data_IF_756063934125
#
_entry.id   IF_756063934125
#
_cell.length_a   1.000
_cell.length_b   1.000
_cell.length_c   1.000
_cell.angle_alpha   90.00
_cell.angle_beta   90.00
_cell.angle_gamma   90.00
#
_symmetry.space_group_name_H-M   'P 1'
#
loop_
_entity.id
_entity.type
_entity.pdbx_description
1 polymer ?
#
# COMPACT_ATOMS: atom_id res chain seq x y z
N UNK A 1 -2.77 -12.80 -10.92
CA UNK A 1 -3.14 -11.84 -10.21
C UNK A 1 -2.28 -10.81 -10.56
N UNK A 2 -3.04 -9.57 -10.68
CA UNK A 2 -1.91 -8.29 -11.09
C UNK A 2 -1.73 -7.47 -9.90
N UNK A 3 -3.09 -7.42 -9.09
CA UNK A 3 -3.23 -7.03 -8.01
C UNK A 3 -3.90 -7.68 -7.17
N UNK A 4 -3.64 -7.74 -5.44
CA UNK A 4 -4.04 -8.66 -4.45
C UNK A 4 -3.74 -7.95 -3.14
N UNK A 5 -4.75 -8.26 -2.18
CA UNK A 5 -4.65 -7.68 -0.63
C UNK A 5 -3.48 -8.50 0.16
N UNK A 6 -2.44 -7.70 1.20
CA UNK A 6 -2.08 -8.65 2.21
C UNK A 6 -2.86 -9.63 2.61
N UNK A 7 -2.44 -10.58 3.66
CA UNK A 7 -2.77 -11.45 4.12
C UNK A 7 -4.20 -10.32 5.29
N UNK A 8 -3.42 -9.42 5.66
CA UNK A 8 -4.40 -8.24 6.42
C UNK A 8 -5.14 -7.67 5.72
N UNK A 9 -6.27 -8.21 5.67
CA UNK A 9 -7.11 -7.87 5.04
C UNK A 9 -8.59 -8.44 5.62
N UNK A 10 -9.59 -7.31 5.27
CA UNK A 10 -10.94 -7.50 5.54
C UNK A 10 -12.10 -7.48 4.58
N UNK A 11 -13.11 -8.23 4.54
CA UNK A 11 -14.03 -7.58 3.31
C UNK A 11 -15.31 -6.42 4.67
N UNK A 12 -15.94 -5.64 4.34
CA UNK A 12 -16.67 -4.64 4.89
C UNK A 12 -17.72 -4.76 4.33
N UNK A 13 -19.05 -4.38 4.91
CA UNK A 13 -20.04 -4.64 4.09
C UNK A 13 -20.15 -2.94 3.84
N UNK A 14 -21.06 -2.87 2.41
CA UNK A 14 -21.10 -1.77 1.84
C UNK A 14 -21.67 -0.79 2.70
N UNK A 15 -22.77 -0.62 3.33
CA UNK A 15 -23.34 -0.09 4.18
C UNK A 15 -22.46 0.71 5.71
N UNK A 16 -21.01 -0.04 5.78
CA UNK A 16 -20.83 0.63 6.82
C UNK A 16 -19.35 1.62 6.22
N UNK A 17 -19.56 1.57 4.59
CA UNK A 17 -18.71 2.27 4.06
C UNK A 17 -19.33 3.48 3.47
N UNK A 18 -20.85 3.45 3.26
CA UNK A 18 -21.86 4.75 2.44
C UNK A 18 -21.08 6.13 2.83
N UNK A 19 -21.01 6.84 2.35
CA UNK A 19 -20.93 8.42 2.79
C UNK A 19 -19.62 8.30 3.47
N UNK A 20 -19.68 8.82 4.37
CA UNK A 20 -18.27 9.54 5.39
C UNK A 20 -17.77 8.39 6.13
N UNK A 21 -17.32 7.58 5.72
CA UNK A 21 -16.95 6.49 6.64
C UNK A 21 -16.48 7.28 8.19
N UNK A 22 -16.30 6.65 9.06
CA UNK A 22 -15.45 6.69 10.58
C UNK A 22 -14.02 5.73 10.02
N UNK A 23 -13.09 6.57 9.76
CA UNK A 23 -11.80 5.75 9.55
C UNK A 23 -11.65 4.90 10.60
N UNK A 24 -11.83 5.42 12.05
CA UNK A 24 -11.15 4.84 13.13
C UNK A 24 -12.34 3.79 13.87
N UNK A 25 -13.16 3.62 13.37
CA UNK A 25 -14.45 3.11 14.32
C UNK A 25 -14.21 1.82 13.00
N UNK A 26 -13.98 1.79 11.54
CA UNK A 26 -13.15 0.96 10.38
C UNK A 26 -12.48 0.28 11.10
N UNK A 27 -10.82 0.95 11.62
CA UNK A 27 -10.07 0.53 12.63
C UNK A 27 -9.91 -0.79 13.17
N UNK A 28 -11.10 0.01 14.24
CA UNK A 28 -11.35 -0.86 15.55
C UNK A 28 -12.38 -2.24 15.53
N UNK A 29 -12.66 -2.21 13.98
CA UNK A 29 -13.43 -3.81 13.81
C UNK A 29 -12.70 -4.36 12.87
N UNK A 30 -11.24 -3.35 12.55
CA UNK A 30 -10.59 -4.90 11.50
C UNK A 30 -9.84 -6.01 12.18
N UNK A 31 -10.41 -7.02 11.59
CA UNK A 31 -9.97 -8.07 12.33
C UNK A 31 -9.30 -9.03 10.75
N UNK A 32 -8.21 -9.12 10.85
CA UNK A 32 -7.24 -9.81 9.67
C UNK A 32 -8.05 -11.07 9.49
N UNK A 33 -8.58 -11.41 8.17
CA UNK A 33 -9.18 -12.75 8.05
C UNK A 33 -7.90 -13.51 7.53
N UNK A 34 -6.44 -13.05 6.94
CA UNK A 34 -6.04 -14.14 6.86
C UNK A 34 -5.68 -14.33 5.07
N UNK A 35 -6.77 -14.48 4.44
CA UNK A 35 -7.04 -14.69 3.43
C UNK A 35 -6.50 -13.26 2.28
N UNK A 36 -6.35 -13.32 1.13
CA UNK A 36 -6.28 -12.64 0.50
C UNK A 36 -6.74 -12.63 -0.89
N UNK A 37 -7.24 -11.21 -1.14
CA UNK A 37 -8.24 -10.81 -2.44
C UNK A 37 -7.69 -10.90 -3.61
N UNK A 38 -8.40 -11.32 -4.68
CA UNK A 38 -7.74 -10.38 -5.94
C UNK A 38 -8.30 -9.21 -6.27
N UNK A 39 -7.72 -8.23 -6.43
CA UNK A 39 -8.14 -6.73 -6.52
C UNK A 39 -8.36 -6.50 -8.60
N UNK A 40 -7.30 -7.03 -8.91
CA UNK A 40 -6.69 -7.12 -10.59
C UNK A 40 -6.10 -8.25 -11.11
N UNK A 41 -6.83 -9.33 -11.94
CA UNK A 41 -6.84 -10.30 -12.23
C UNK A 41 -6.95 -9.85 -14.00
N UNK A 42 -6.00 -10.84 -14.60
CA UNK A 42 -5.52 -11.24 -16.28
C UNK A 42 -6.22 -12.54 -16.60
N UNK A 43 -6.96 -12.37 -17.43
CA UNK A 43 -8.09 -13.87 -17.06
C UNK A 43 -7.16 -13.98 -18.95
N UNK A 44 -6.44 -15.10 -19.37
CA UNK A 44 -6.47 -15.19 -20.61
C UNK A 44 -6.67 -16.68 -20.82
N UNK A 45 -6.76 -16.89 -22.38
CA UNK A 45 -7.23 -18.48 -22.91
C UNK A 45 -8.84 -17.89 -23.75
N UNK A 46 -8.80 -19.23 -23.79
CA UNK A 46 -9.90 -19.64 -24.72
C UNK A 46 -11.45 -19.37 -23.84
N UNK A 47 -12.43 -18.60 -24.30
CA UNK A 47 -13.19 -18.14 -23.51
C UNK A 47 -15.01 -18.87 -24.12
N UNK A 48 -15.79 -19.12 -23.23
CA UNK A 48 -16.91 -20.09 -23.05
C UNK A 48 -17.93 -18.80 -23.31
N UNK A 49 -19.25 -18.74 -24.65
CA UNK A 49 -20.04 -17.76 -23.96
C UNK A 49 -20.89 -18.28 -23.00
N UNK A 50 -21.42 -16.75 -22.53
CA UNK A 50 -21.84 -17.42 -21.22
C UNK A 50 -23.66 -17.76 -21.86
N UNK A 51 -24.14 -17.24 -23.07
CA UNK A 51 -25.40 -17.69 -23.97
C UNK A 51 -25.12 -18.76 -24.68
N UNK A 52 -24.91 -20.19 -23.93
CA UNK A 52 -25.17 -21.01 -25.03
C UNK A 52 -25.56 -21.76 -25.84
N UNK A 53 -27.14 -21.05 -25.44
CA UNK A 53 -27.99 -21.24 -26.58
C UNK A 53 -28.48 -20.05 -27.48
N UNK A 54 -27.62 -19.03 -27.45
CA UNK A 54 -27.56 -18.13 -28.43
C UNK A 54 -28.36 -16.93 -27.94
N UNK A 55 -28.56 -16.14 -28.66
CA UNK A 55 -29.62 -14.37 -28.11
C UNK A 55 -30.71 -15.15 -27.86
N UNK A 56 -31.51 -14.41 -26.95
CA UNK A 56 -33.15 -14.24 -26.82
C UNK A 56 -33.39 -14.19 -27.79
N UNK A 57 -34.62 -15.16 -28.60
CA UNK A 57 -35.48 -14.89 -29.40
C UNK A 57 -36.12 -13.70 -29.53
N UNK A 58 -36.56 -12.89 -28.71
CA UNK A 58 -36.88 -11.78 -28.76
C UNK A 58 -36.10 -10.42 -29.21
N UNK A 59 -34.87 -10.58 -29.34
CA UNK A 59 -33.63 -9.70 -29.53
C UNK A 59 -33.43 -9.84 -31.57
N UNK A 60 -33.46 -11.37 -31.89
CA UNK A 60 -33.92 -12.31 -33.09
C UNK A 60 -35.16 -11.11 -33.81
N UNK A 61 -36.12 -11.42 -33.44
CA UNK A 61 -37.57 -9.94 -34.06
C UNK A 61 -36.91 -9.29 -34.21
N UNK A 62 -37.63 -9.17 -35.33
CA UNK A 62 -37.08 -7.65 -36.42
C UNK A 62 -38.32 -6.57 -35.92
N UNK A 63 -37.87 -6.00 -35.33
CA UNK A 63 -38.70 -4.76 -35.08
C UNK A 63 -38.78 -4.00 -36.03
N UNK A 64 -40.63 -3.88 -35.95
CA UNK A 64 -40.97 -2.90 -37.37
C UNK A 64 -40.26 -1.84 -37.23
N UNK A 65 -39.52 -1.73 -38.55
CA UNK A 65 -38.76 -0.32 -38.95
C UNK A 65 -39.82 0.04 -39.49
N UNK A 66 -39.91 1.84 -38.50
CA UNK A 66 -40.15 2.44 -39.54
C UNK A 66 -40.48 3.15 -40.54
N UNK A 67 -41.16 3.17 -41.49
CA UNK A 67 -41.04 3.58 -43.17
C UNK A 67 -39.74 4.79 -43.02
N UNK A 68 -38.86 4.16 -43.68
CA UNK A 68 -37.66 5.55 -43.69
C UNK A 68 -36.61 5.12 -42.56
N UNK A 69 -36.37 4.47 -42.00
CA UNK A 69 -35.05 3.90 -41.58
C UNK A 69 -34.33 2.89 -41.76
N UNK A 70 -33.19 2.56 -42.51
CA UNK A 70 -32.36 1.99 -43.02
C UNK A 70 -32.53 0.81 -41.79
N UNK A 71 -32.72 -0.33 -42.62
CA UNK A 71 -32.65 -1.97 -41.83
C UNK A 71 -31.77 -2.02 -40.64
N UNK A 72 -31.65 -2.44 -39.54
CA UNK A 72 -30.40 -2.68 -39.17
C UNK A 72 -29.81 -4.04 -39.31
N UNK A 73 -28.37 -3.60 -39.35
CA UNK A 73 -27.48 -4.62 -39.98
C UNK A 73 -28.07 -5.64 -39.21
N UNK A 74 -27.45 -7.58 -40.14
CA UNK A 74 -27.73 -8.79 -38.72
C UNK A 74 -27.01 -8.68 -39.13
N UNK A 75 -27.10 -9.16 -37.17
CA UNK A 75 -26.04 -9.27 -36.40
C UNK A 75 -24.91 -10.67 -36.63
N UNK A 76 -24.32 -10.45 -36.37
CA UNK A 76 -23.14 -11.27 -36.70
C UNK A 76 -23.37 -12.98 -36.04
N UNK A 77 -22.99 -13.95 -37.00
CA UNK A 77 -23.80 -15.57 -36.34
C UNK A 77 -22.79 -15.80 -34.38
N UNK A 78 -23.92 -16.19 -33.88
CA UNK A 78 -23.17 -16.41 -32.49
C UNK A 78 -22.07 -17.57 -32.51
N UNK A 79 -20.92 -16.41 -31.18
CA UNK A 79 -19.99 -17.51 -31.21
C UNK A 79 -20.12 -18.41 -29.83
N UNK A 80 -19.70 -19.66 -29.85
CA UNK A 80 -19.65 -20.39 -28.66
C UNK A 80 -19.08 -20.46 -27.97
N UNK A 81 -17.90 -20.17 -28.41
CA UNK A 81 -16.55 -20.09 -28.08
C UNK A 81 -15.24 -19.06 -28.60
N UNK A 82 -14.75 -18.25 -28.08
CA UNK A 82 -14.13 -17.48 -28.87
C UNK A 82 -13.02 -18.12 -29.96
N UNK A 83 -12.59 -17.61 -30.71
CA UNK A 83 -11.97 -17.68 -32.14
C UNK A 83 -10.35 -17.87 -31.68
N UNK A 84 -9.98 -16.92 -31.15
CA UNK A 84 -8.35 -17.23 -30.07
C UNK A 84 -8.23 -17.07 -28.72
N UNK A 85 -7.63 -16.83 -28.18
CA UNK A 85 -7.08 -16.64 -26.90
C UNK A 85 -7.30 -14.84 -26.61
N UNK A 86 -8.45 -15.15 -25.31
CA UNK A 86 -8.66 -14.04 -24.98
C UNK A 86 -7.70 -13.21 -24.14
N UNK A 87 -7.82 -12.30 -24.20
CA UNK A 87 -6.42 -10.90 -22.96
C UNK A 87 -7.97 -10.15 -22.23
N UNK A 88 -7.95 -10.60 -20.81
CA UNK A 88 -9.35 -9.54 -20.15
C UNK A 88 -8.45 -9.23 -19.10
N UNK A 89 -8.17 -7.72 -18.78
CA UNK A 89 -7.58 -7.38 -17.33
C UNK A 89 -9.47 -6.82 -16.58
N UNK A 90 -9.45 -7.95 -15.79
CA UNK A 90 -10.80 -7.74 -15.00
C UNK A 90 -10.11 -6.77 -13.28
N UNK A 91 -10.76 -5.71 -13.11
CA UNK A 91 -10.52 -4.68 -11.99
C UNK A 91 -11.90 -4.86 -11.14
N UNK A 92 -11.58 -4.44 -9.69
CA UNK A 92 -13.06 -4.83 -8.68
C UNK A 92 -13.75 -4.02 -8.62
N UNK A 93 -13.17 -3.18 -9.06
CA UNK A 93 -13.70 -1.68 -8.86
C UNK A 93 -13.16 -0.40 -9.82
N UNK A 94 -14.04 0.38 -10.65
CA UNK A 94 -14.03 1.46 -11.63
C UNK A 94 -13.11 2.70 -10.90
N UNK A 95 -12.97 3.12 -9.81
CA UNK A 95 -12.75 4.43 -8.91
C UNK A 95 -11.06 4.27 -9.71
N UNK A 96 -10.64 3.48 -10.15
CA UNK A 96 -9.28 3.38 -10.37
C UNK A 96 -8.94 4.69 -11.93
N UNK A 97 -10.12 4.80 -12.24
CA UNK A 97 -10.30 5.85 -13.55
C UNK A 97 -11.02 7.04 -13.18
N UNK A 98 -11.21 7.43 -11.95
CA UNK A 98 -12.07 8.65 -11.61
C UNK A 98 -10.64 9.61 -11.32
N UNK A 99 -10.69 10.82 -11.86
CA UNK A 99 -9.48 11.87 -11.76
C UNK A 99 -8.69 12.14 -10.06
N UNK A 100 -9.96 12.09 -9.05
CA UNK A 100 -9.55 11.67 -7.65
C UNK A 100 -8.59 10.96 -7.04
N UNK A 101 -8.35 9.97 -8.01
CA UNK A 101 -7.38 8.97 -7.33
C UNK A 101 -6.06 8.67 -8.71
N UNK A 102 -5.87 9.46 -9.05
CA UNK A 102 -4.98 9.74 -9.71
C UNK A 102 -4.06 11.31 -10.33
N UNK A 103 -4.78 12.18 -10.06
CA UNK A 103 -4.16 13.75 -9.85
C UNK A 103 -4.53 14.22 -9.06
N UNK A 104 -3.90 15.40 -8.16
CA UNK A 104 -4.18 15.91 -7.44
C UNK A 104 -3.48 17.71 -7.80
N UNK A 105 -4.47 18.45 -8.03
CA UNK A 105 -4.83 20.04 -8.55
C UNK A 105 -3.98 20.40 -7.39
N UNK A 106 -2.86 21.10 -7.53
CA UNK A 106 -2.17 22.16 -6.64
C UNK A 106 -2.55 23.39 -7.23
N UNK A 107 -3.32 23.91 -6.59
CA UNK A 107 -3.47 25.42 -6.21
C UNK A 107 -2.96 26.50 -5.55
N UNK A 108 -2.44 27.61 -5.92
CA UNK A 108 -1.67 28.76 -4.65
C UNK A 108 -2.86 29.94 -5.21
N UNK A 109 -3.51 30.79 -4.21
CA UNK A 109 -3.85 31.86 -4.43
C UNK A 109 -4.84 31.92 -5.74
N UNK A 110 -5.90 30.83 -5.67
CA UNK A 110 -6.74 30.90 -6.84
C UNK A 110 -6.34 30.00 -8.20
N UNK A 111 -5.23 29.90 -8.65
CA UNK A 111 -4.83 29.63 -9.50
C UNK A 111 -3.62 28.20 -9.20
N UNK A 112 -4.30 27.08 -10.13
CA UNK A 112 -3.83 25.53 -10.32
C UNK A 112 -2.29 26.09 -11.34
N UNK A 113 -1.28 25.42 -10.33
CA UNK A 113 0.03 25.76 -10.21
C UNK A 113 0.47 24.42 -10.95
N UNK A 114 -0.08 23.58 -10.66
CA UNK A 114 0.48 21.89 -11.21
C UNK A 114 -0.65 20.84 -10.80
N UNK A 115 0.20 20.31 -11.64
CA UNK A 115 -0.72 18.75 -10.94
C UNK A 115 0.36 17.63 -10.68
N UNK A 116 -0.41 16.76 -9.62
CA UNK A 116 0.66 15.82 -9.07
C UNK A 116 0.03 14.72 -9.27
N UNK A 117 1.02 13.55 -9.66
CA UNK A 117 0.14 12.30 -9.79
C UNK A 117 0.07 11.98 -8.20
N UNK A 118 -1.10 11.04 -7.97
CA UNK A 118 -0.87 10.34 -6.98
C UNK A 118 -1.71 9.01 -7.14
N UNK A 119 -0.96 7.70 -6.08
CA UNK A 119 -1.40 6.63 -6.39
C UNK A 119 -1.00 5.18 -7.36
N UNK A 120 -0.42 5.99 -8.48
CA UNK A 120 0.22 5.51 -9.69
C UNK A 120 -0.62 4.80 -10.72
N UNK A 121 -2.00 5.17 -10.63
CA UNK A 121 -3.32 4.55 -10.86
C UNK A 121 -3.25 4.58 -12.72
N UNK A 122 -2.79 5.98 -12.75
CA UNK A 122 -2.79 5.89 -14.39
C UNK A 122 -1.90 5.40 -15.30
N UNK A 123 -0.67 4.99 -14.50
CA UNK A 123 0.43 4.54 -15.09
C UNK A 123 0.48 2.00 -15.28
N UNK A 124 -0.71 2.36 -13.88
CA UNK A 124 -1.13 1.16 -14.29
C UNK A 124 -2.19 0.60 -15.05
N UNK A 125 -3.04 1.57 -15.53
CA UNK A 125 -4.08 1.67 -16.64
C UNK A 125 -3.65 2.18 -17.73
N UNK A 126 -2.63 2.54 -18.21
CA UNK A 126 -1.84 2.63 -19.20
C UNK A 126 -0.82 1.49 -19.80
N UNK A 127 -0.26 0.89 -18.44
CA UNK A 127 0.75 -0.29 -19.05
C UNK A 127 -0.31 -1.38 -18.93
N UNK A 128 -1.56 -1.72 -18.69
CA UNK A 128 -2.95 -2.83 -18.88
C UNK A 128 -3.28 -2.54 -20.48
N UNK A 129 -3.32 -0.90 -20.96
CA UNK A 129 -4.00 -1.16 -22.12
C UNK A 129 -2.88 -1.30 -23.03
N UNK A 130 -1.60 -0.80 -22.92
CA UNK A 130 -0.40 -1.36 -23.63
C UNK A 130 -0.04 -3.01 -23.70
N UNK A 131 -0.26 -3.67 -22.93
CA UNK A 131 -0.57 -5.10 -22.28
C UNK A 131 -1.31 -5.66 -23.32
N UNK A 132 -2.70 -5.24 -23.32
CA UNK A 132 -3.54 -5.65 -23.87
C UNK A 132 -3.78 -5.39 -25.65
N UNK A 133 -3.34 -4.21 -26.69
CA UNK A 133 -3.13 -4.02 -27.70
C UNK A 133 -2.35 -4.57 -27.92
N UNK A 134 -0.92 -5.17 -27.47
CA UNK A 134 -0.23 -6.40 -27.77
C UNK A 134 0.83 -5.92 -28.56
N UNK A 135 2.12 -6.03 -28.06
CA UNK A 135 3.50 -7.02 -28.82
C UNK A 135 4.09 -7.70 -27.47
N UNK A 136 3.29 -8.83 -27.26
CA UNK A 136 3.93 -9.39 -26.28
C UNK A 136 5.51 -10.08 -26.07
N UNK A 137 5.82 -10.04 -27.55
CA UNK A 137 7.51 -10.38 -27.43
C UNK A 137 8.11 -9.01 -26.87
N UNK A 138 8.23 -7.69 -27.33
CA UNK A 138 8.19 -6.30 -26.88
C UNK A 138 8.03 -5.90 -25.31
N UNK A 139 6.78 -6.57 -24.90
CA UNK A 139 6.32 -6.12 -23.33
C UNK A 139 7.32 -6.75 -22.58
N UNK A 140 7.68 -7.84 -22.57
CA UNK A 140 8.55 -8.97 -21.98
C UNK A 140 10.00 -8.11 -21.86
N UNK A 141 10.58 -7.58 -22.73
CA UNK A 141 11.82 -6.57 -22.60
C UNK A 141 11.60 -5.74 -21.81
N UNK A 142 10.38 -5.03 -21.92
CA UNK A 142 10.19 -3.58 -21.07
C UNK A 142 10.75 -4.54 -19.61
N UNK A 143 11.97 -3.66 -19.00
CA UNK A 143 12.15 -3.73 -17.56
C UNK A 143 11.11 -4.16 -16.89
N UNK A 144 11.38 -5.15 -15.99
CA UNK A 144 10.59 -5.42 -15.02
C UNK A 144 10.65 -4.39 -13.71
N UNK A 145 9.21 -3.69 -13.75
CA UNK A 145 9.63 -2.55 -13.26
C UNK A 145 9.91 -2.46 -11.55
N UNK A 146 10.43 -1.65 -10.93
CA UNK A 146 11.15 -1.73 -9.67
C UNK A 146 10.01 -2.74 -8.79
N UNK A 147 10.82 -3.51 -8.22
CA UNK A 147 10.14 -4.99 -7.90
C UNK A 147 10.07 -3.98 -6.10
N UNK A 148 9.67 -3.21 -5.79
CA UNK A 148 9.17 -2.83 -4.71
C UNK A 148 9.46 -3.70 -3.48
N UNK A 149 10.56 -3.86 -2.60
CA UNK A 149 10.61 -4.97 -1.71
C UNK A 149 10.40 -4.00 -0.50
N UNK A 150 9.11 -3.77 0.39
CA UNK A 150 9.04 -3.55 1.29
C UNK A 150 9.61 -3.70 2.74
N UNK A 151 10.37 -2.77 3.24
CA UNK A 151 11.14 -2.94 4.20
C UNK A 151 10.26 -4.06 5.55
N UNK A 152 9.93 -4.77 5.37
CA UNK A 152 8.88 -5.57 6.37
C UNK A 152 9.36 -5.12 8.09
N UNK A 153 10.60 -5.26 8.09
CA UNK A 153 10.72 -4.86 9.66
C UNK A 153 9.72 -2.96 9.99
N UNK A 154 10.55 -2.02 8.77
CA UNK A 154 9.83 -0.71 9.11
C UNK A 154 8.49 -0.65 8.94
N UNK A 155 7.64 -1.59 8.40
CA UNK A 155 6.38 -1.74 8.41
C UNK A 155 5.77 -2.53 10.02
N UNK A 156 6.25 -3.49 10.25
CA UNK A 156 6.41 -3.82 11.46
C UNK A 156 6.24 -2.84 12.77
N UNK A 157 7.07 -1.74 12.78
CA UNK A 157 7.96 -0.94 13.77
C UNK A 157 6.45 0.16 13.58
N UNK A 158 6.20 0.61 12.23
CA UNK A 158 5.40 1.86 12.04
C UNK A 158 3.62 0.82 12.60
N UNK A 159 3.14 -0.46 12.35
CA UNK A 159 1.96 -1.51 12.86
C UNK A 159 2.06 -1.18 14.31
N UNK A 160 3.02 -1.00 14.54
CA UNK A 160 3.19 -1.32 16.57
C UNK A 160 2.78 -0.15 17.07
N UNK A 161 3.32 1.33 16.29
CA UNK A 161 3.24 2.36 16.98
C UNK A 161 2.09 3.16 16.49
N UNK A 162 0.92 2.25 15.31
CA UNK A 162 -0.13 2.94 14.96
C UNK A 162 -1.23 2.37 16.10
N UNK A 163 -1.37 0.77 16.18
CA UNK A 163 -1.72 0.14 17.71
C UNK A 163 -1.71 0.93 18.93
N UNK A 164 -0.54 1.36 18.94
CA UNK A 164 -0.12 1.95 20.10
C UNK A 164 -0.82 3.64 20.40
N UNK A 165 -1.02 3.64 19.06
CA UNK A 165 -1.73 5.37 19.15
C UNK A 165 -3.25 5.34 19.21
N UNK A 166 -3.41 4.49 18.28
CA UNK A 166 -4.88 3.84 18.48
C UNK A 166 -5.40 3.71 20.00
N UNK A 167 -5.02 2.97 20.67
CA UNK A 167 -5.04 2.74 21.99
C UNK A 167 -5.11 4.13 23.05
N UNK A 168 -4.58 4.83 22.61
CA UNK A 168 -3.89 6.35 23.85
C UNK A 168 -4.95 7.20 23.13
N UNK A 169 -5.88 7.10 22.15
CA UNK A 169 -6.79 7.83 21.45
C UNK A 169 -8.08 7.14 21.87
N UNK A 170 -8.22 6.46 22.37
CA UNK A 170 -9.75 4.90 22.67
C UNK A 170 -9.23 5.82 24.05
N UNK A 171 -8.52 5.32 25.13
CA UNK A 171 -8.21 6.24 26.19
C UNK A 171 -8.62 7.85 26.51
N UNK A 172 -8.24 8.28 26.09
CA UNK A 172 -8.29 9.59 26.20
C UNK A 172 -9.85 10.13 25.55
N UNK A 173 -10.55 9.54 24.61
CA UNK A 173 -11.88 9.94 24.32
C UNK A 173 -12.54 8.75 25.76
N UNK A 174 -11.97 7.81 26.52
CA UNK A 174 -12.81 7.60 27.49
C UNK A 174 -12.77 8.24 28.30
N UNK A 175 -11.70 8.90 28.81
CA UNK A 175 -11.23 9.83 30.07
C UNK A 175 -12.42 11.26 29.28
N UNK A 176 -12.47 11.79 28.43
CA UNK A 176 -13.29 12.92 27.75
C UNK A 176 -14.59 12.86 28.17
N UNK A 177 -15.33 11.65 27.92
CA UNK A 177 -16.54 11.46 28.17
C UNK A 177 -17.08 11.24 29.41
N UNK A 178 -16.21 10.72 30.12
CA UNK A 178 -16.11 10.25 31.95
C UNK A 178 -16.00 11.52 32.39
N UNK A 179 -15.51 12.54 32.13
CA UNK A 179 -15.17 13.79 32.50
C UNK A 179 -16.40 14.32 32.54
N UNK A 180 -16.42 14.35 31.11
CA UNK A 180 -18.23 15.36 30.81
C UNK A 180 -19.06 14.38 31.89
N UNK A 181 -19.26 13.11 32.01
CA UNK A 181 -20.34 12.72 32.56
C UNK A 181 -20.28 13.42 33.88
N UNK A 182 -19.08 13.69 34.35
CA UNK A 182 -18.96 13.98 35.78
C UNK A 182 -19.38 15.31 36.08
N UNK A 183 -19.05 16.09 34.97
CA UNK A 183 -19.22 17.82 34.93
C UNK A 183 -20.87 17.70 34.74
N UNK A 184 -21.67 16.78 34.18
CA UNK A 184 -22.95 16.92 33.98
C UNK A 184 -23.29 16.56 34.90
N UNK A 185 -23.03 15.11 35.90
CA UNK A 185 -24.27 15.14 37.32
C UNK A 185 -23.54 15.90 38.48
N UNK A 186 -22.92 16.79 37.79
CA UNK A 186 -22.63 18.38 38.89
C UNK A 186 -23.96 19.36 38.77
N UNK A 187 -24.35 19.16 37.50
CA UNK A 187 -25.20 20.55 37.06
C UNK A 187 -26.45 19.74 36.31
N UNK A 188 -27.62 19.86 36.64
CA UNK A 188 -28.59 19.23 36.09
C UNK A 188 -28.79 20.13 34.46
N UNK A 189 -28.70 18.98 33.44
CA UNK A 189 -28.56 19.18 32.18
C UNK A 189 -28.43 20.11 31.79
N UNK A 190 -27.54 20.54 31.19
CA UNK A 190 -26.81 21.81 30.32
C UNK A 190 -25.07 20.79 29.10
N UNK A 191 -25.92 21.03 27.64
CA UNK A 191 -25.36 19.67 26.79
C UNK A 191 -24.02 20.44 25.97
N UNK A 192 -23.79 21.81 26.77
CA UNK A 192 -22.81 22.25 25.88
C UNK A 192 -21.07 22.40 26.48
N UNK A 193 -21.19 20.90 27.42
CA UNK A 193 -19.73 21.33 28.07
C UNK A 193 -18.64 20.63 27.84
N UNK A 194 -18.90 19.44 26.61
CA UNK A 194 -18.16 18.81 26.40
C UNK A 194 -16.88 18.96 25.31
N UNK A 195 -17.48 20.80 24.47
CA UNK A 195 -16.86 21.24 24.19
C UNK A 195 -15.77 22.80 24.83
N UNK A 196 -16.79 23.20 25.49
CA UNK A 196 -15.59 23.67 27.16
C UNK A 196 -14.22 23.03 27.70
N UNK A 197 -14.73 21.87 27.74
CA UNK A 197 -13.56 21.18 28.03
C UNK A 197 -12.25 20.88 27.59
N UNK A 198 -12.31 21.32 26.39
CA UNK A 198 -11.24 21.16 25.58
C UNK A 198 -10.83 22.75 25.07
N UNK A 199 -11.70 23.45 25.70
CA UNK A 199 -10.92 25.26 24.81
C UNK A 199 -10.97 25.65 26.25
N UNK A 200 -10.03 27.01 26.56
CA UNK A 200 -9.76 27.69 27.38
C UNK A 200 -10.67 28.64 27.84
N UNK A 201 -11.88 28.17 27.61
CA UNK A 201 -13.20 28.80 27.52
C UNK A 201 -13.51 29.24 29.59
N UNK A 202 -13.95 30.66 30.22
CA UNK A 202 -14.07 31.24 31.42
C UNK A 202 -15.64 31.15 31.49
N UNK A 203 -16.05 29.79 31.84
CA UNK A 203 -17.32 29.43 32.05
C UNK A 203 -17.28 29.57 33.58
N UNK A 204 -18.35 30.07 34.43
CA UNK A 204 -18.70 30.30 36.10
C UNK A 204 -18.66 28.45 36.01
N UNK A 205 -17.90 28.08 36.79
CA UNK A 205 -17.75 26.70 36.66
C UNK A 205 -17.41 27.05 38.76
N UNK A 206 -18.43 25.96 39.52
CA UNK A 206 -18.52 25.87 40.98
C UNK A 206 -17.47 25.19 41.50
N UNK A 207 -16.57 25.24 42.56
CA UNK A 207 -15.59 25.21 43.27
C UNK A 207 -14.89 23.78 42.93
N UNK A 208 -16.25 22.84 43.18
CA UNK A 208 -15.55 21.50 42.93
C UNK A 208 -15.53 20.93 41.33
N UNK A 209 -16.62 21.66 40.54
CA UNK A 209 -16.24 21.67 38.91
C UNK A 209 -14.36 22.26 38.78
N UNK A 210 -14.11 23.23 39.30
CA UNK A 210 -12.91 23.49 38.88
C UNK A 210 -11.87 22.65 39.39
N UNK A 211 -11.86 21.79 40.53
CA UNK A 211 -11.42 21.31 40.68
C UNK A 211 -11.10 19.59 40.01
N UNK A 212 -12.01 19.38 39.09
CA UNK A 212 -12.07 18.07 38.41
C UNK A 212 -11.63 17.99 36.95
N UNK A 213 -11.72 19.87 36.62
CA UNK A 213 -11.51 20.20 35.31
C UNK A 213 -10.38 20.53 35.34
N UNK A 214 -9.21 20.83 36.57
CA UNK A 214 -8.36 20.70 36.56
C UNK A 214 -7.53 19.74 36.34
N UNK A 215 -8.15 18.63 37.20
CA UNK A 215 -7.61 16.87 36.99
C UNK A 215 -7.52 16.58 35.11
N UNK A 216 -8.66 17.01 35.30
CA UNK A 216 -8.93 16.49 33.48
C UNK A 216 -7.59 17.22 32.51
N UNK A 217 -7.30 18.62 32.68
CA UNK A 217 -6.99 19.52 31.91
C UNK A 217 -4.90 19.00 32.13
N UNK A 218 -4.68 18.24 33.43
CA UNK A 218 -3.51 17.76 33.89
C UNK A 218 -3.28 16.37 33.10
N UNK A 219 -4.52 15.76 33.10
CA UNK A 219 -4.61 14.50 32.33
C UNK A 219 -4.40 14.63 31.02
N UNK A 220 -5.02 15.21 30.63
CA UNK A 220 -5.60 15.74 28.98
C UNK A 220 -4.00 16.23 28.75
N UNK A 221 -3.25 16.64 29.31
CA UNK A 221 -1.96 17.36 28.63
C UNK A 221 -1.21 16.53 28.66
N UNK A 222 -1.05 15.48 30.16
CA UNK A 222 -0.15 14.29 30.10
C UNK A 222 -0.51 13.43 28.87
N UNK A 223 -1.28 12.91 28.49
CA UNK A 223 -1.89 11.91 27.46
C UNK A 223 -1.33 12.82 25.88
N UNK A 224 -1.88 13.27 25.66
CA UNK A 224 -1.30 14.63 24.61
C UNK A 224 0.31 14.29 24.75
N UNK A 225 1.10 14.48 25.40
CA UNK A 225 2.29 14.34 25.13
C UNK A 225 3.02 13.00 25.33
N UNK A 226 2.39 11.93 25.92
CA UNK A 226 2.22 10.77 25.26
C UNK A 226 2.29 10.05 24.33
N UNK A 227 0.89 10.69 23.57
CA UNK A 227 0.84 10.64 21.83
C UNK A 227 1.99 10.94 21.15
N UNK A 228 2.60 12.42 21.31
CA UNK A 228 3.54 13.03 20.64
C UNK A 228 4.99 12.25 21.04
N UNK A 229 5.23 11.42 22.23
CA UNK A 229 5.92 10.77 22.27
C UNK A 229 6.33 9.53 22.04
N UNK A 230 5.69 8.77 21.68
CA UNK A 230 4.93 7.37 20.98
C UNK A 230 5.50 7.94 19.15
N UNK A 231 5.12 9.33 18.57
CA UNK A 231 5.29 9.29 17.36
C UNK A 231 6.82 9.69 17.02
N UNK A 232 7.17 10.75 18.07
CA UNK A 232 8.83 11.18 18.23
C UNK A 232 9.58 9.71 18.22
N UNK A 233 9.18 8.76 19.25
CA UNK A 233 9.98 7.25 19.35
C UNK A 233 9.54 6.78 18.32
N UNK A 234 8.63 6.54 17.21
CA UNK A 234 8.45 5.78 15.91
C UNK A 234 9.14 6.53 14.91
N UNK A 235 9.20 7.91 14.90
CA UNK A 235 10.48 8.28 13.99
C UNK A 235 12.00 8.02 14.05
N UNK A 236 12.26 7.88 15.68
CA UNK A 236 13.49 7.72 16.00
C UNK A 236 14.27 6.11 16.22
N UNK A 237 12.90 5.06 16.00
CA UNK A 237 13.23 3.79 15.63
C UNK A 237 13.45 3.85 14.40
N UNK A 238 12.98 4.19 13.23
CA UNK A 238 12.76 4.08 12.22
C UNK A 238 14.14 4.99 11.51
N UNK A 239 14.80 6.04 12.21
CA UNK A 239 15.84 6.91 11.25
C UNK A 239 16.83 5.94 12.18
N UNK A 240 16.98 5.63 12.92
CA UNK A 240 18.19 4.26 13.76
C UNK A 240 18.14 3.22 12.80
N UNK A 241 17.26 2.30 12.48
CA UNK A 241 17.19 1.49 11.85
C UNK A 241 17.86 1.54 10.09
N UNK A 242 17.13 2.95 9.55
CA UNK A 242 17.93 3.54 8.38
C UNK A 242 19.14 3.81 8.36
N UNK A 243 19.48 4.57 9.53
CA UNK A 243 21.00 5.17 9.53
C UNK A 243 21.83 3.88 9.84
N UNK A 244 21.84 2.73 10.47
CA UNK A 244 22.67 1.33 11.07
C UNK A 244 22.81 0.78 9.18
N UNK A 245 21.60 0.36 8.44
CA UNK A 245 21.38 -0.64 7.74
C UNK A 245 22.80 0.24 6.33
N UNK A 246 21.91 1.96 6.59
CA UNK A 246 23.19 2.82 5.89
C UNK A 246 24.45 2.83 5.76
N UNK A 247 24.48 3.07 7.53
CA UNK A 247 26.15 2.76 7.60
C UNK A 247 26.40 1.24 7.04
N UNK A 248 26.08 0.15 7.64
CA UNK A 248 25.97 -1.18 7.41
C UNK A 248 26.84 -0.83 5.64
N UNK A 249 25.83 -0.87 4.77
CA UNK A 249 25.39 -1.40 3.94
C UNK A 249 26.93 -0.40 2.50
N UNK A 250 27.29 1.09 3.26
CA UNK A 250 28.29 1.75 3.07
C UNK A 250 29.82 1.26 3.11
N UNK A 251 29.89 0.61 4.79
CA UNK A 251 30.81 -0.08 4.85
C UNK A 251 31.09 -1.51 4.40
N UNK A 252 29.91 -2.03 4.32
CA UNK A 252 30.38 -3.73 4.16
C UNK A 252 30.12 -3.71 2.40
N UNK A 253 29.98 -3.26 1.84
CA UNK A 253 30.00 -3.54 0.00
C UNK A 253 31.67 -2.96 -0.29
N UNK A 254 32.03 -2.07 -0.01
CA UNK A 254 33.38 -1.79 -0.54
C UNK A 254 34.51 -2.57 0.43
N UNK A 255 34.32 -2.48 2.16
CA UNK A 255 35.28 -3.52 2.66
C UNK A 255 35.02 -4.98 1.60
N UNK A 256 33.78 -6.00 1.40
CA UNK A 256 33.71 -7.10 1.04
C UNK A 256 34.88 -7.18 -0.08
N UNK A 257 34.71 -6.28 -1.35
CA UNK A 257 35.20 -6.41 -2.61
C UNK A 257 36.84 -6.21 -2.19
N UNK A 258 37.19 -4.94 -1.42
CA UNK A 258 38.53 -5.04 -1.30
C UNK A 258 39.20 -6.23 -0.36
N UNK A 259 38.57 -6.67 0.26
CA UNK A 259 39.05 -8.08 0.59
C UNK A 259 39.40 -9.13 0.01
N UNK A 260 37.82 -9.42 -0.90
CA UNK A 260 37.85 -10.28 -2.44
C UNK A 260 38.79 -10.42 -3.46
N UNK A 261 39.32 -9.07 -3.33
CA UNK A 261 40.68 -8.57 -4.17
C UNK A 261 42.23 -9.09 -3.42
N UNK A 262 42.34 -8.29 -2.15
CA UNK A 262 43.24 -9.23 -1.76
C UNK A 262 43.33 -10.72 -1.97
N UNK A 263 42.33 -11.45 -1.42
CA UNK A 263 42.41 -12.70 -1.59
C UNK A 263 42.75 -13.21 -2.70
N UNK A 264 42.34 -12.94 -3.98
CA UNK A 264 42.91 -13.15 -5.22
C UNK A 264 44.02 -12.62 -5.30
N UNK A 265 44.62 -11.72 -4.96
CA UNK A 265 46.14 -11.32 -4.97
C UNK A 265 46.70 -12.17 -4.47
N UNK A 266 46.82 -12.86 -3.13
CA UNK A 266 47.25 -13.51 -2.98
C UNK A 266 47.23 -15.13 -2.61
N UNK A 267 46.08 -15.43 -3.50
CA UNK A 267 45.75 -16.75 -4.13
C UNK A 267 46.90 -17.02 -5.39
N UNK A 268 46.97 -15.95 -6.18
CA UNK A 268 47.48 -15.74 -7.30
C UNK A 268 48.92 -15.96 -7.15
N UNK A 269 49.45 -15.41 -6.10
CA UNK A 269 51.23 -15.38 -5.96
C UNK A 269 51.36 -16.90 -5.45
N UNK A 270 50.56 -17.74 -4.96
CA UNK A 270 50.96 -18.49 -3.70
C UNK A 270 50.97 -19.87 -5.19
N UNK A 271 49.91 -19.82 -5.98
CA UNK A 271 50.11 -20.23 -7.33
C UNK A 271 50.85 -19.90 -8.67
N UNK A 272 51.61 -19.17 -8.42
CA UNK A 272 52.85 -18.44 -9.15
C UNK A 272 53.60 -18.96 -8.81
N UNK A 273 54.39 -19.53 -7.25
CA UNK A 273 55.11 -19.99 -6.59
C UNK A 273 55.09 -21.39 -6.49
N UNK A 274 54.20 -22.03 -6.28
CA UNK A 274 53.86 -23.45 -6.65
C UNK A 274 54.19 -23.94 -7.88
N UNK A 275 54.11 -23.44 -8.90
CA UNK A 275 54.44 -23.38 -10.36
C UNK A 275 55.66 -23.18 -10.68
N UNK A 276 56.59 -22.05 -9.77
CA UNK A 276 57.78 -22.19 -10.49
C UNK A 276 58.73 -23.40 -9.29
N UNK A 277 57.83 -23.47 -8.33
CA UNK A 277 58.72 -24.93 -7.20
C UNK A 277 58.72 -26.25 -8.54
N UNK A 278 57.29 -26.38 -8.56
CA UNK A 278 56.92 -27.65 -9.68
C UNK A 278 57.90 -27.93 -10.93
N UNK A 279 58.14 -26.79 -11.21
CA UNK A 279 59.67 -26.26 -12.80
C UNK A 279 60.79 -26.81 -12.11
N UNK A 280 61.18 -25.65 -10.78
CA UNK A 280 62.14 -26.26 -10.17
C UNK A 280 62.66 -27.79 -9.76
N UNK A 281 61.36 -28.34 -9.53
CA UNK A 281 61.17 -29.69 -9.39
C UNK A 281 62.03 -30.33 -10.45
N UNK A 282 60.91 -30.39 -11.39
CA UNK A 282 61.24 -31.20 -12.95
C UNK A 282 62.70 -31.35 -13.31
N UNK A 283 63.42 -29.83 -13.49
CA UNK A 283 64.56 -29.82 -13.95
C UNK A 283 65.76 -30.56 -12.94
N UNK A 284 65.29 -30.47 -11.99
CA UNK A 284 66.18 -30.85 -10.88
C UNK A 284 66.22 -32.68 -10.82
N UNK A 285 64.82 -33.22 -11.77
CA UNK A 285 64.92 -34.76 -11.77
C UNK A 285 65.16 -34.91 -13.16
N UNK A 286 65.13 -33.60 -14.10
CA UNK A 286 66.21 -34.09 -15.73
C UNK A 286 67.50 -34.46 -15.26
N UNK A 287 68.04 -33.67 -14.52
CA UNK A 287 69.85 -33.64 -14.41
C UNK A 287 69.88 -34.78 -13.35
N UNK A 288 69.60 -35.55 -12.68
CA UNK A 288 69.71 -36.14 -11.67
C UNK A 288 69.33 -37.65 -12.67
N UNK A 289 69.15 -37.89 -14.26
CA UNK A 289 69.43 -39.24 -14.40
C UNK A 289 70.70 -38.89 -15.41
N UNK A 290 71.21 -39.62 -15.16
CA UNK A 290 72.55 -40.13 -15.63
C UNK A 290 72.36 -41.05 -17.59
#
# INVERSE_FOLDING_TARGET
PLVRTTANSMQVDVKEVEGRPEVEELLREFRPGGERFDIGVRISGPVKSAFADGPPKDALEKKPVAEGATAPEPLPAHLKESKGPANIILLADADVFNDDFWVQIEEIAGQRIGAREVGGNMAFVLNAVEDLSGSNELISLRSRGDMVRPFTTVDTIRRRAEASLLRQKQLLETKLNDAAARIEALEGQRPDQAKALQSDGTLNFTPEQRAELERFRTEYGRTKRELRDVQLQLNQDIDRLMSWLAAFNMGFVPAAIGIGLLFMGWWRTRKKEQAAAAEQASMAISEARP
#
